data_IF_106368945294
#
_entry.id   IF_106368945294
#
_cell.length_a   1.000
_cell.length_b   1.000
_cell.length_c   1.000
_cell.angle_alpha   90.00
_cell.angle_beta   90.00
_cell.angle_gamma   90.00
#
_symmetry.space_group_name_H-M   'P 1'
#
loop_
_entity.id
_entity.type
_entity.pdbx_description
1 polymer ?
#
# COMPACT_ATOMS: atom_id res chain seq x y z
N UNK A 1 3.10 -4.03 -21.36
CA UNK A 1 2.39 -3.49 -20.41
C UNK A 1 2.57 -2.98 -19.35
N UNK A 2 3.46 -2.95 -18.09
CA UNK A 2 3.91 -1.75 -17.32
C UNK A 2 4.04 -0.35 -18.16
N UNK A 3 4.30 -0.05 -19.13
CA UNK A 3 4.51 0.73 -19.79
C UNK A 3 3.21 1.60 -20.67
N UNK A 4 2.55 0.51 -21.24
CA UNK A 4 0.76 0.87 -21.29
C UNK A 4 0.05 1.33 -20.20
N UNK A 5 0.30 0.76 -18.83
CA UNK A 5 -0.49 0.86 -18.02
C UNK A 5 0.09 2.67 -17.48
N UNK A 6 1.11 3.02 -17.68
CA UNK A 6 1.70 4.41 -17.82
C UNK A 6 1.07 5.39 -18.38
N UNK A 7 1.00 4.75 -19.73
CA UNK A 7 0.49 5.59 -20.35
C UNK A 7 -0.94 6.10 -20.27
N UNK A 8 -1.51 4.63 -20.26
CA UNK A 8 -3.24 5.28 -19.58
C UNK A 8 -3.47 6.04 -18.38
N UNK A 9 -2.83 5.55 -17.35
CA UNK A 9 -2.68 6.34 -16.40
C UNK A 9 -2.22 7.78 -16.68
N UNK A 10 -1.40 8.59 -16.93
CA UNK A 10 -0.89 9.63 -17.72
C UNK A 10 -2.06 10.27 -18.76
N UNK A 11 -2.90 9.67 -19.23
CA UNK A 11 -4.03 10.30 -20.24
C UNK A 11 -5.25 10.38 -19.02
N UNK A 12 -5.51 9.80 -18.25
CA UNK A 12 -6.60 9.73 -17.44
C UNK A 12 -6.19 10.70 -16.15
N UNK A 13 -5.43 10.63 -15.32
CA UNK A 13 -4.58 10.82 -14.20
C UNK A 13 -5.07 10.14 -13.02
N UNK A 14 -6.04 9.00 -13.62
CA UNK A 14 -6.19 8.23 -12.21
C UNK A 14 -6.50 7.12 -13.09
N UNK A 15 -6.01 6.01 -12.49
CA UNK A 15 -6.87 4.29 -12.32
C UNK A 15 -7.39 4.16 -11.13
N UNK A 16 -7.87 2.78 -12.02
CA UNK A 16 -8.70 1.80 -10.75
C UNK A 16 -7.97 0.77 -10.63
N UNK A 17 -8.16 0.45 -9.27
CA UNK A 17 -7.36 -0.86 -8.79
C UNK A 17 -7.64 -1.83 -9.66
N UNK A 18 -8.66 -2.14 -10.17
CA UNK A 18 -9.04 -2.96 -11.17
C UNK A 18 -8.30 -3.01 -12.68
N UNK A 19 -8.22 -2.10 -12.88
CA UNK A 19 -7.68 -1.82 -13.70
C UNK A 19 -6.07 -2.49 -13.90
N UNK A 20 -5.41 -1.61 -13.25
CA UNK A 20 -3.74 -1.87 -12.30
C UNK A 20 -4.05 -3.54 -12.44
N UNK A 21 -5.16 -3.76 -11.71
CA UNK A 21 -5.11 -5.50 -11.73
C UNK A 21 -4.95 -6.38 -12.97
N UNK A 22 -5.89 -6.07 -13.71
CA UNK A 22 -6.23 -6.52 -15.19
C UNK A 22 -5.06 -6.62 -16.09
N UNK A 23 -4.17 -5.31 -15.92
CA UNK A 23 -3.11 -5.59 -16.69
C UNK A 23 -1.57 -6.14 -16.39
N UNK A 24 -1.92 -6.09 -14.96
CA UNK A 24 -1.02 -6.90 -13.91
C UNK A 24 -0.67 -8.83 -13.84
N UNK A 25 -2.29 -8.65 -14.34
CA UNK A 25 -2.63 -10.42 -14.38
C UNK A 25 -2.39 -11.42 -15.65
N UNK A 26 -1.50 -10.64 -16.48
CA UNK A 26 -0.68 -11.56 -17.47
C UNK A 26 1.10 -11.25 -17.28
N UNK A 27 0.85 -11.09 -16.43
CA UNK A 27 2.56 -11.18 -15.71
C UNK A 27 2.57 -11.36 -14.51
N UNK A 28 3.35 -12.11 -14.58
CA UNK A 28 4.06 -13.26 -12.80
C UNK A 28 4.90 -11.91 -12.52
N UNK A 29 4.23 -11.01 -11.47
CA UNK A 29 5.24 -10.15 -10.60
C UNK A 29 4.94 -10.36 -9.37
N UNK A 30 6.55 -10.40 -8.87
CA UNK A 30 6.53 -10.48 -7.62
C UNK A 30 6.38 -9.27 -6.47
N UNK A 31 5.75 -9.20 -5.51
CA UNK A 31 5.62 -8.34 -4.75
C UNK A 31 6.33 -7.30 -4.58
N UNK A 32 7.05 -7.08 -5.01
CA UNK A 32 8.47 -6.00 -4.73
C UNK A 32 7.85 -5.31 -5.76
N UNK A 33 8.04 -6.16 -7.43
CA UNK A 33 7.46 -5.31 -8.45
C UNK A 33 6.46 -4.85 -8.60
N UNK A 34 5.19 -5.16 -8.19
CA UNK A 34 4.21 -4.34 -7.78
C UNK A 34 3.94 -3.18 -7.34
N UNK A 35 4.73 -3.00 -6.08
CA UNK A 35 4.96 -1.69 -5.48
C UNK A 35 5.91 -1.02 -5.84
N UNK A 36 6.53 -1.15 -6.79
CA UNK A 36 7.59 -0.72 -7.50
C UNK A 36 6.58 0.18 -8.69
N UNK A 37 5.83 -0.82 -8.56
CA UNK A 37 4.61 -0.08 -10.46
C UNK A 37 3.87 0.66 -9.64
N UNK A 38 3.56 0.61 -8.25
CA UNK A 38 2.31 1.78 -7.37
C UNK A 38 3.39 2.51 -7.18
N UNK A 39 4.42 2.06 -6.35
CA UNK A 39 5.89 3.59 -6.53
C UNK A 39 5.96 4.62 -7.78
N UNK A 40 5.74 3.84 -9.18
CA UNK A 40 6.50 5.05 -10.42
C UNK A 40 4.75 5.13 -10.61
N UNK A 41 3.71 4.64 -10.26
CA UNK A 41 2.21 5.45 -10.79
C UNK A 41 2.33 6.60 -9.77
N UNK A 42 2.31 6.33 -8.27
CA UNK A 42 2.65 7.70 -7.38
C UNK A 42 3.35 8.88 -8.04
N UNK A 43 4.76 8.60 -8.26
CA UNK A 43 5.71 9.39 -8.60
C UNK A 43 5.09 10.29 -9.77
N UNK A 44 4.44 9.37 -10.81
CA UNK A 44 4.06 9.80 -12.19
C UNK A 44 2.79 10.52 -11.99
N UNK A 45 2.44 10.91 -10.87
CA UNK A 45 1.10 11.23 -10.52
C UNK A 45 -0.12 10.81 -11.01
N UNK A 46 -0.03 9.43 -11.10
CA UNK A 46 -1.28 8.91 -11.04
C UNK A 46 -2.23 8.63 -9.85
N UNK A 47 -3.29 8.99 -9.57
CA UNK A 47 -4.04 8.36 -7.92
C UNK A 47 -4.53 7.26 -8.65
N UNK A 48 -4.37 6.25 -7.69
CA UNK A 48 -4.98 4.60 -7.65
C UNK A 48 -6.25 4.90 -7.04
N UNK A 49 -8.13 5.10 -7.83
CA UNK A 49 -9.21 4.97 -6.67
C UNK A 49 -9.55 3.77 -6.72
N UNK A 50 -10.15 3.97 -5.69
CA UNK A 50 -11.37 2.76 -5.02
C UNK A 50 -12.45 2.53 -6.50
N UNK A 51 -12.76 1.99 -7.35
CA UNK A 51 -13.48 0.96 -7.47
C UNK A 51 -13.04 -0.08 -7.18
N UNK A 52 -13.97 -0.62 -5.64
CA UNK A 52 -13.66 -2.10 -4.87
C UNK A 52 -14.55 -3.15 -6.17
N UNK A 53 -14.72 -3.74 -7.12
CA UNK A 53 -14.93 -4.20 -7.40
C UNK A 53 -13.61 -5.20 -7.69
N UNK A 54 -13.70 -6.40 -7.19
CA UNK A 54 -12.81 -8.04 -7.04
C UNK A 54 -11.95 -8.44 -8.08
N UNK A 55 -10.63 -9.05 -7.78
CA UNK A 55 -10.00 -9.78 -8.84
C UNK A 55 -8.78 -9.24 -8.69
N UNK A 56 -7.45 -9.95 -8.29
CA UNK A 56 -6.39 -11.11 -8.07
C UNK A 56 -5.00 -11.16 -7.52
N UNK A 57 -4.68 -12.21 -7.83
CA UNK A 57 -3.64 -12.36 -6.40
C UNK A 57 -2.18 -12.25 -7.54
N UNK A 58 -1.36 -12.27 -6.57
CA UNK A 58 0.16 -12.17 -6.78
C UNK A 58 1.20 -13.56 -5.73
N UNK A 59 1.88 -13.82 -6.23
CA UNK A 59 3.15 -15.00 -5.90
C UNK A 59 3.69 -14.75 -4.92
N UNK A 60 4.37 -16.10 -4.12
CA UNK A 60 5.34 -16.16 -2.85
C UNK A 60 6.28 -15.27 -2.55
N UNK A 61 6.96 -15.40 -1.69
CA UNK A 61 7.61 -13.86 -0.97
C UNK A 61 9.23 -14.73 -0.50
N UNK A 62 10.05 -13.83 -0.36
CA UNK A 62 11.11 -14.43 0.68
C UNK A 62 10.85 -12.98 1.74
N UNK A 63 10.28 -13.60 2.43
CA UNK A 63 9.17 -12.62 3.89
C UNK A 63 10.72 -12.69 4.81
N UNK A 64 12.07 -12.54 4.28
CA UNK A 64 13.43 -12.21 5.22
C UNK A 64 12.89 -10.88 6.29
N UNK A 65 12.85 -11.66 7.84
CA UNK A 65 12.62 -9.85 8.78
C UNK A 65 13.82 -9.76 8.97
N UNK A 66 14.80 -9.35 8.00
CA UNK A 66 15.66 -8.74 7.87
C UNK A 66 15.32 -7.09 8.18
N UNK A 67 16.06 -6.07 9.18
CA UNK A 67 15.55 -4.94 9.19
C UNK A 67 16.75 -3.89 8.40
N UNK A 68 15.69 -3.05 8.16
CA UNK A 68 16.91 -1.71 7.08
C UNK A 68 18.04 -0.97 8.33
N UNK A 69 18.96 -0.72 7.40
CA UNK A 69 20.04 -0.55 8.91
C UNK A 69 19.41 0.68 8.53
N UNK A 70 20.11 1.18 10.36
CA UNK A 70 20.06 2.33 10.47
C UNK A 70 18.55 2.74 11.92
N UNK A 71 17.71 1.66 11.89
CA UNK A 71 16.62 1.79 12.69
C UNK A 71 17.43 1.31 14.39
N UNK A 72 16.77 2.03 14.96
CA UNK A 72 17.08 2.03 16.43
C UNK A 72 16.31 1.02 16.86
N UNK A 73 15.89 -0.04 17.18
CA UNK A 73 15.42 -1.39 17.50
C UNK A 73 14.73 -1.36 18.91
N UNK A 74 14.04 -0.52 19.38
CA UNK A 74 13.68 -0.59 20.78
C UNK A 74 13.24 -2.07 21.12
N UNK A 75 13.64 -2.51 22.20
CA UNK A 75 13.21 -3.56 22.95
C UNK A 75 12.03 -4.43 22.61
N UNK A 76 10.82 -3.34 22.44
CA UNK A 76 9.29 -3.68 21.90
C UNK A 76 8.97 -4.15 20.84
N UNK A 77 9.80 -3.65 19.76
CA UNK A 77 9.95 -4.27 18.44
C UNK A 77 10.31 -5.81 18.27
N UNK A 78 11.75 -5.69 18.73
CA UNK A 78 12.25 -6.99 18.55
C UNK A 78 11.28 -8.53 19.38
N UNK A 79 10.67 -7.97 20.35
CA UNK A 79 9.68 -8.74 21.18
C UNK A 79 8.90 -9.13 20.08
N UNK A 80 7.91 -7.96 19.19
CA UNK A 80 6.70 -8.16 18.61
C UNK A 80 7.35 -8.96 17.33
N UNK A 81 8.64 -8.75 16.46
CA UNK A 81 8.89 -9.48 15.71
C UNK A 81 9.70 -11.28 15.73
N UNK A 82 10.18 -11.45 17.05
CA UNK A 82 10.03 -12.53 17.57
C UNK A 82 8.81 -13.43 17.51
N UNK A 83 8.32 -12.82 18.33
CA UNK A 83 6.54 -13.50 18.41
C UNK A 83 5.61 -13.56 17.31
N UNK A 84 6.06 -12.85 16.15
CA UNK A 84 5.13 -13.27 15.08
C UNK A 84 5.81 -14.36 13.97
N UNK A 85 7.06 -14.09 14.20
CA UNK A 85 8.23 -14.97 14.14
C UNK A 85 7.95 -16.74 14.10
N UNK A 86 7.33 -16.94 15.24
CA UNK A 86 7.03 -18.06 15.85
C UNK A 86 6.11 -18.68 14.53
N UNK A 87 4.94 -17.92 14.31
CA UNK A 87 3.90 -18.66 13.44
C UNK A 87 3.87 -19.19 12.06
N UNK A 88 4.01 -20.13 11.51
CA UNK A 88 4.32 -20.62 10.50
C UNK A 88 3.19 -19.98 9.60
N UNK A 89 4.05 -20.04 8.33
CA UNK A 89 3.64 -19.60 6.98
C UNK A 89 2.42 -20.63 6.70
N UNK A 90 1.69 -19.86 5.91
CA UNK A 90 0.59 -21.06 5.35
C UNK A 90 0.88 -21.19 3.83
N UNK A 91 0.37 -22.32 3.14
CA UNK A 91 0.01 -22.91 1.55
C UNK A 91 -0.95 -22.47 1.30
N UNK A 92 -0.99 -22.14 -0.06
CA UNK A 92 -1.70 -21.70 -0.61
C UNK A 92 -3.51 -22.43 -0.23
N UNK A 93 -3.76 -23.83 -0.58
CA UNK A 93 -4.14 -24.92 0.23
C UNK A 93 -5.24 -24.59 1.66
N UNK A 94 -3.92 -23.96 2.35
CA UNK A 94 -4.62 -23.89 4.09
C UNK A 94 -4.88 -22.47 4.05
N UNK A 95 -4.55 -22.00 3.23
CA UNK A 95 -5.15 -20.13 3.34
C UNK A 95 -6.74 -20.35 2.18
N UNK A 96 -7.08 -21.23 1.55
CA UNK A 96 -8.75 -21.50 0.91
C UNK A 96 -9.18 -22.12 1.83
N UNK A 97 -8.34 -22.99 2.55
CA UNK A 97 -9.18 -23.27 3.54
C UNK A 97 -9.54 -22.94 5.00
N UNK A 98 -8.76 -21.72 5.21
CA UNK A 98 -8.99 -20.89 6.34
C UNK A 98 -9.99 -20.27 5.66
N UNK A 99 -10.21 -19.59 4.37
CA UNK A 99 -11.04 -18.46 4.25
C UNK A 99 -12.61 -19.35 4.04
N UNK A 100 -12.82 -20.49 3.79
CA UNK A 100 -13.66 -21.15 3.23
C UNK A 100 -14.31 -21.16 5.08
N UNK A 101 -13.44 -21.84 5.75
CA UNK A 101 -13.86 -21.79 7.48
C UNK A 101 -14.49 -20.46 8.14
N UNK A 102 -13.82 -19.23 7.54
CA UNK A 102 -14.45 -17.98 7.81
C UNK A 102 -15.43 -17.82 7.13
N UNK A 103 -15.74 -18.36 5.64
CA UNK A 103 -17.22 -17.65 5.12
C UNK A 103 -18.52 -18.91 6.41
N UNK A 104 -17.86 -19.55 6.75
CA UNK A 104 -18.73 -20.28 7.66
C UNK A 104 -19.58 -19.37 9.25
N UNK A 105 -18.60 -18.35 9.65
CA UNK A 105 -18.59 -17.95 11.03
C UNK A 105 -17.53 -18.08 11.55
N UNK A 106 -16.07 -18.88 11.40
CA UNK A 106 -14.95 -19.50 11.93
C UNK A 106 -14.05 -18.17 12.57
N UNK A 107 -14.16 -17.67 13.94
CA UNK A 107 -13.47 -16.92 14.36
C UNK A 107 -11.94 -17.02 14.53
N UNK A 108 -11.92 -18.42 14.67
CA UNK A 108 -10.58 -19.21 15.25
C UNK A 108 -9.42 -18.93 13.63
N UNK A 109 -10.49 -19.68 12.49
CA UNK A 109 -10.42 -19.51 11.18
C UNK A 109 -9.23 -17.93 11.05
N UNK A 110 -9.98 -16.97 11.21
CA UNK A 110 -9.93 -15.55 10.84
C UNK A 110 -8.92 -15.27 11.78
N UNK A 111 -8.68 -15.80 12.90
CA UNK A 111 -7.72 -15.29 13.61
C UNK A 111 -6.46 -16.01 13.35
N UNK A 112 -6.27 -17.22 12.85
CA UNK A 112 -5.37 -18.49 12.40
C UNK A 112 -4.86 -17.26 11.00
N UNK A 113 -5.40 -17.05 9.89
CA UNK A 113 -5.18 -16.38 8.75
C UNK A 113 -4.74 -14.85 9.12
N UNK A 114 -4.92 -14.18 10.35
CA UNK A 114 -4.42 -12.63 10.37
C UNK A 114 -3.11 -12.96 10.95
N UNK A 115 -2.99 -14.10 11.69
CA UNK A 115 -1.60 -14.36 12.63
C UNK A 115 -0.64 -14.81 11.86
N UNK A 116 -0.80 -15.53 10.77
CA UNK A 116 0.18 -16.10 9.67
C UNK A 116 0.61 -14.85 8.54
N UNK A 117 -0.16 -14.22 8.47
CA UNK A 117 0.10 -12.22 7.91
C UNK A 117 0.74 -11.43 8.23
N UNK A 118 1.29 -11.72 9.86
CA UNK A 118 1.11 -10.20 10.34
C UNK A 118 2.99 -9.91 9.65
N UNK A 119 3.49 -10.63 8.92
CA UNK A 119 4.84 -10.70 8.83
C UNK A 119 4.62 -9.66 7.24
N UNK A 120 3.86 -10.12 6.41
CA UNK A 120 3.55 -8.95 5.34
C UNK A 120 3.37 -7.72 5.65
N UNK A 121 2.59 -7.36 6.83
CA UNK A 121 2.52 -5.98 7.74
C UNK A 121 3.63 -5.48 7.64
N UNK A 122 4.93 -6.41 8.52
CA UNK A 122 5.84 -5.49 8.69
C UNK A 122 6.71 -5.40 7.55
N UNK A 123 6.60 -6.38 6.51
CA UNK A 123 7.52 -6.58 5.21
C UNK A 123 7.46 -4.59 4.72
N UNK A 124 6.11 -4.37 4.59
CA UNK A 124 5.42 -3.54 3.64
C UNK A 124 5.49 -2.20 4.70
N UNK A 125 5.36 -2.20 5.72
CA UNK A 125 5.31 -1.20 6.88
C UNK A 125 7.24 -0.19 6.89
N UNK A 126 8.17 -1.06 6.88
CA UNK A 126 9.14 -1.27 6.62
C UNK A 126 9.25 0.12 5.67
N UNK A 127 8.72 0.18 4.32
CA UNK A 127 9.25 1.14 3.24
C UNK A 127 8.72 2.82 3.76
N UNK A 128 7.66 2.51 4.85
CA UNK A 128 7.21 3.62 5.20
C UNK A 128 7.43 4.72 6.56
N UNK A 129 8.96 3.90 7.25
CA UNK A 129 9.67 4.38 8.19
C UNK A 129 10.36 5.27 7.89
N UNK A 130 10.24 6.65 8.66
CA UNK A 130 10.88 7.63 9.02
C UNK A 130 10.06 9.19 8.25
N UNK A 131 9.13 8.91 7.54
CA UNK A 131 7.77 9.34 7.45
C UNK A 131 6.85 10.22 8.57
N UNK A 132 7.32 10.15 9.63
CA UNK A 132 6.50 10.79 11.35
C UNK A 132 6.01 10.40 11.90
N UNK A 133 6.01 8.78 11.44
CA UNK A 133 5.31 7.96 12.79
C UNK A 133 6.51 6.94 12.85
N UNK A 134 6.10 6.43 14.64
CA UNK A 134 7.08 5.03 14.82
C UNK A 134 6.89 3.72 14.22
N UNK A 135 7.98 2.68 13.89
CA UNK A 135 7.95 2.04 13.27
C UNK A 135 6.51 1.01 13.75
N UNK A 136 6.46 0.48 14.90
CA UNK A 136 5.22 0.11 15.53
C UNK A 136 4.03 0.65 15.39
N UNK A 137 4.08 1.71 15.41
CA UNK A 137 2.84 2.37 15.02
C UNK A 137 2.26 2.21 13.72
N UNK A 138 3.22 2.05 12.36
CA UNK A 138 3.08 2.05 11.33
C UNK A 138 2.54 0.51 11.34
N UNK A 139 3.12 -0.35 11.83
CA UNK A 139 2.61 -2.04 12.15
C UNK A 139 1.18 -2.01 12.26
N UNK A 140 0.72 -1.59 13.46
CA UNK A 140 -0.07 -1.60 14.36
C UNK A 140 -1.44 -1.25 12.88
N UNK A 141 -1.29 0.30 12.24
CA UNK A 141 -2.45 0.83 11.42
C UNK A 141 -2.24 -0.15 10.03
N UNK A 142 -1.04 -0.86 9.77
CA UNK A 142 -1.09 -1.79 8.94
C UNK A 142 -1.90 -3.19 8.99
N UNK A 143 -2.10 -3.66 10.50
CA UNK A 143 -2.51 -4.94 11.22
C UNK A 143 -4.13 -4.05 10.93
N UNK A 144 -4.28 -3.55 10.60
CA UNK A 144 -5.95 -2.90 10.86
C UNK A 144 -5.97 -3.15 9.31
N UNK A 145 -5.44 -2.75 8.73
CA UNK A 145 -5.84 -3.01 7.32
C UNK A 145 -5.62 -4.32 7.12
N UNK A 146 -4.82 -5.50 7.59
CA UNK A 146 -5.12 -6.68 7.17
C UNK A 146 -6.09 -7.13 7.81
N UNK A 147 -6.72 -6.55 8.92
CA UNK A 147 -8.22 -7.41 9.68
C UNK A 147 -9.31 -7.11 8.39
N UNK A 148 -9.24 -5.70 7.68
CA UNK A 148 -10.30 -5.71 6.98
C UNK A 148 -9.80 -6.58 5.50
N UNK A 149 -8.78 -6.52 5.36
CA UNK A 149 -8.68 -7.89 4.13
C UNK A 149 -9.51 -8.63 4.32
N UNK A 150 -8.67 -9.62 5.10
CA UNK A 150 -9.14 -10.98 6.05
C UNK A 150 -10.94 -10.58 5.67
N UNK A 151 -11.74 -9.98 6.32
CA UNK A 151 -13.26 -9.51 6.36
C UNK A 151 -13.61 -9.92 4.87
N UNK A 152 -13.14 -9.11 4.29
CA UNK A 152 -13.44 -8.64 2.64
C UNK A 152 -12.85 -9.95 1.34
N UNK A 153 -11.87 -10.63 2.21
CA UNK A 153 -11.14 -12.08 1.45
C UNK A 153 -12.20 -12.66 0.72
N UNK A 154 -12.20 -12.66 -0.59
CA UNK A 154 -13.27 -13.68 -1.07
C UNK A 154 -12.31 -14.98 -2.12
N UNK A 155 -12.24 -16.18 -1.27
CA UNK A 155 -11.74 -17.28 -1.66
C UNK A 155 -11.70 -17.62 -3.61
N UNK A 156 -13.21 -17.73 -3.78
CA UNK A 156 -14.15 -17.93 -4.51
C UNK A 156 -13.42 -17.94 -6.15
N UNK A 157 -12.43 -16.53 -5.77
CA UNK A 157 -11.97 -15.80 -6.67
C UNK A 157 -10.28 -16.49 -7.40
N UNK A 158 -9.91 -17.66 -6.55
CA UNK A 158 -8.79 -17.92 -7.07
C UNK A 158 -7.09 -17.07 -7.07
N UNK A 159 -7.77 -16.23 -5.97
CA UNK A 159 -6.47 -14.94 -5.87
C UNK A 159 -5.79 -15.45 -4.45
N UNK A 160 -4.37 -15.07 -4.74
CA UNK A 160 -3.32 -15.64 -3.41
C UNK A 160 -4.02 -14.06 -2.55
N UNK A 161 -4.04 -14.20 -0.90
CA UNK A 161 -4.77 -13.53 0.14
C UNK A 161 -3.83 -12.28 0.07
N UNK A 162 -2.38 -12.95 -0.43
CA UNK A 162 -1.06 -11.97 -0.23
C UNK A 162 -1.46 -10.65 -0.80
N UNK A 163 -1.76 -10.87 -2.10
CA UNK A 163 -2.18 -9.66 -3.44
C UNK A 163 -3.23 -8.88 -2.82
N UNK A 164 -4.19 -9.45 -2.37
CA UNK A 164 -5.17 -8.54 -1.85
C UNK A 164 -5.08 -7.89 -0.73
N UNK A 165 -4.54 -8.50 0.57
CA UNK A 165 -4.35 -7.73 1.66
C UNK A 165 -2.76 -6.62 1.53
N UNK A 166 -1.84 -6.27 0.65
CA UNK A 166 -1.00 -5.68 0.71
C UNK A 166 -1.22 -4.29 -0.28
N UNK A 167 -2.70 -4.45 -0.60
CA UNK A 167 -3.17 -3.35 -0.59
C UNK A 167 -3.71 -2.34 0.12
N UNK A 168 -4.87 -3.22 1.38
CA UNK A 168 -5.25 -2.97 1.98
C UNK A 168 -4.81 -2.34 3.43
N UNK A 169 -3.43 -2.69 3.50
CA UNK A 169 -2.31 -2.62 4.11
C UNK A 169 -1.83 -1.61 3.89
N UNK A 170 -1.17 -1.23 2.74
CA UNK A 170 -0.81 -0.29 2.05
C UNK A 170 -1.67 1.02 2.47
N UNK A 171 -3.03 0.93 2.29
CA UNK A 171 -4.02 1.82 2.76
C UNK A 171 -3.86 2.31 4.06
N UNK A 172 -3.90 1.39 4.43
CA UNK A 172 -4.12 1.73 6.02
C UNK A 172 -3.17 2.75 6.52
N UNK A 173 -1.73 1.73 5.82
CA UNK A 173 -0.73 2.86 6.65
C UNK A 173 -0.31 4.09 5.57
N UNK A 174 -1.02 4.04 4.57
CA UNK A 174 -0.65 6.00 4.34
C UNK A 174 -1.79 6.57 4.47
N UNK A 175 -2.80 6.55 4.61
CA UNK A 175 -3.96 7.04 5.44
C UNK A 175 -3.41 7.76 7.07
N UNK A 176 -3.03 6.61 7.78
CA UNK A 176 -2.51 7.26 8.82
C UNK A 176 -1.49 7.84 8.82
N UNK A 177 -0.74 7.72 8.17
CA UNK A 177 0.63 8.71 7.70
C UNK A 177 -0.16 9.85 7.65
N UNK A 178 -0.98 10.29 6.62
CA UNK A 178 -1.99 11.62 6.47
C UNK A 178 -2.61 12.31 7.48
N UNK A 179 -3.04 11.49 8.47
CA UNK A 179 -3.50 11.71 9.90
C UNK A 179 -3.49 11.95 10.73
N UNK A 180 -2.05 10.94 11.01
CA UNK A 180 -1.21 11.61 12.30
C UNK A 180 0.09 11.68 12.65
N UNK A 181 0.95 11.66 11.29
CA UNK A 181 1.97 12.29 11.06
C UNK A 181 2.87 13.51 11.49
N UNK A 182 1.34 14.31 11.58
CA UNK A 182 1.94 15.94 11.89
C UNK A 182 1.27 15.62 13.40
N UNK A 183 2.07 16.80 14.08
CA UNK A 183 1.87 17.47 15.54
C UNK A 183 0.73 18.35 15.35
N UNK A 184 0.38 18.92 14.26
CA UNK A 184 -0.55 19.93 14.18
C UNK A 184 -1.62 19.31 13.25
N UNK A 185 -2.48 18.47 13.37
CA UNK A 185 -2.94 17.71 12.34
C UNK A 185 -3.77 18.39 11.29
N UNK A 186 -3.52 18.18 9.75
CA UNK A 186 -3.75 18.56 8.54
C UNK A 186 -5.05 17.76 8.17
N UNK A 187 -5.97 18.14 7.51
CA UNK A 187 -7.03 17.15 7.27
C UNK A 187 -6.39 16.35 5.89
N UNK A 188 -6.84 14.87 5.40
CA UNK A 188 -6.33 14.14 4.66
C UNK A 188 -6.26 14.58 3.52
N UNK A 189 -7.60 15.27 2.99
CA UNK A 189 -7.76 16.44 1.41
C UNK A 189 -6.31 17.26 1.08
N UNK A 190 -6.41 18.01 2.44
CA UNK A 190 -5.30 18.85 1.92
C UNK A 190 -3.60 18.49 2.17
N UNK A 191 -3.41 17.12 2.55
CA UNK A 191 -2.28 16.39 2.63
C UNK A 191 -2.41 16.33 1.11
N UNK A 192 -3.46 15.25 0.49
CA UNK A 192 -3.37 15.56 -0.62
C UNK A 192 -2.95 16.53 -1.68
N UNK A 193 -3.37 17.38 -1.45
CA UNK A 193 -2.93 18.74 -2.14
C UNK A 193 -1.66 19.30 -2.26
N UNK A 194 -1.39 19.39 -0.88
CA UNK A 194 0.19 19.63 -0.80
C UNK A 194 1.25 18.07 -1.43
N UNK A 195 0.98 17.25 -1.35
CA UNK A 195 1.32 16.14 -2.10
C UNK A 195 1.19 16.46 -3.70
N UNK A 196 0.04 16.62 -4.17
CA UNK A 196 0.24 17.22 -5.48
C UNK A 196 0.81 18.54 -5.62
N UNK A 197 0.47 19.56 -5.32
CA UNK A 197 1.85 20.95 -5.56
C UNK A 197 2.91 20.54 -5.35
N UNK A 198 3.30 19.37 -4.69
CA UNK A 198 5.34 19.38 -4.78
C UNK A 198 5.35 18.46 -5.76
N UNK A 199 4.79 17.26 -6.16
CA UNK A 199 4.59 16.70 -7.00
C UNK A 199 4.64 17.51 -8.50
N UNK A 200 3.77 18.44 -9.15
CA UNK A 200 4.07 19.20 -10.32
C UNK A 200 5.11 20.41 -9.83
N UNK A 201 5.47 20.50 -8.72
CA UNK A 201 6.96 21.67 -8.79
C UNK A 201 8.05 20.77 -9.04
N UNK A 202 8.22 19.84 -8.80
CA UNK A 202 8.95 18.59 -8.88
C UNK A 202 8.97 18.48 -10.64
N UNK A 203 7.49 18.55 -10.93
CA UNK A 203 7.88 17.83 -12.68
C UNK A 203 7.93 19.21 -13.47
N UNK A 204 7.55 20.48 -12.94
CA UNK A 204 7.89 21.76 -13.97
C UNK A 204 9.40 22.14 -13.76
N UNK A 205 10.00 21.83 -12.44
CA UNK A 205 11.44 21.80 -11.97
C UNK A 205 12.03 20.85 -13.02
N UNK A 206 12.05 20.03 -13.41
CA UNK A 206 12.61 19.04 -14.87
C UNK A 206 12.39 19.47 -15.78
N UNK A 207 10.72 19.98 -16.16
CA UNK A 207 10.57 20.42 -17.48
C UNK A 207 11.18 21.91 -17.93
N UNK A 208 11.39 22.70 -16.99
CA UNK A 208 11.94 24.14 -17.35
C UNK A 208 13.18 24.58 -16.76
N UNK A 209 14.13 23.41 -15.68
CA UNK A 209 14.96 23.81 -15.57
C UNK A 209 14.89 24.55 -14.66
N UNK A 210 14.48 25.12 -14.13
CA UNK A 210 14.36 26.12 -13.36
C UNK A 210 13.12 26.08 -12.32
N UNK A 211 12.97 27.08 -11.07
CA UNK A 211 11.65 26.76 -9.81
C UNK A 211 10.81 27.65 -11.07
N UNK A 212 9.56 26.49 -10.66
CA UNK A 212 7.97 26.98 -11.43
C UNK A 212 7.70 28.31 -10.53
N UNK A 213 7.13 29.18 -11.27
CA UNK A 213 6.40 29.99 -10.37
C UNK A 213 5.16 29.64 -10.00
N UNK A 214 4.41 30.67 -9.10
CA UNK A 214 2.89 30.34 -8.50
C UNK A 214 1.88 30.23 -9.76
N UNK A 215 2.39 31.05 -10.35
CA UNK A 215 1.49 31.18 -11.79
C UNK A 215 0.97 29.75 -12.60
N UNK A 216 2.51 29.30 -12.94
CA UNK A 216 2.74 28.18 -13.37
C UNK A 216 2.26 26.58 -12.80
N UNK A 217 2.57 26.31 -11.30
CA UNK A 217 1.92 25.46 -10.50
C UNK A 217 0.50 25.42 -10.50
N UNK A 218 -0.08 26.91 -10.21
CA UNK A 218 -1.80 26.73 -10.28
C UNK A 218 -2.72 26.58 -11.71
N UNK A 219 -2.03 26.77 -12.68
CA UNK A 219 -2.37 26.42 -14.59
C UNK A 219 -2.47 24.73 -14.28
N UNK A 220 -0.77 24.20 -13.76
CA UNK A 220 -1.18 22.99 -13.87
C UNK A 220 -2.02 22.18 -12.79
N UNK A 221 -2.21 22.70 -11.95
CA UNK A 221 -2.95 22.22 -10.54
C UNK A 221 -4.48 22.78 -10.84
N UNK A 222 -4.83 23.32 -11.87
CA UNK A 222 -6.26 23.51 -12.14
C UNK A 222 -7.12 24.64 -10.90
N UNK A 223 -5.95 25.10 -10.17
CA UNK A 223 -6.56 25.83 -9.01
C UNK A 223 -6.30 27.76 -9.27
N UNK A 224 -7.06 28.68 -8.34
CA UNK A 224 -6.12 30.13 -8.43
C UNK A 224 -5.55 30.26 -7.91
N UNK A 225 -4.18 30.77 -8.18
CA UNK A 225 -2.78 31.35 -7.70
C UNK A 225 -3.23 31.84 -6.24
N UNK A 226 -4.64 32.77 -5.63
CA UNK A 226 -4.37 32.82 -4.06
C UNK A 226 -4.73 31.78 -3.55
N UNK A 227 -5.16 30.11 -3.76
CA UNK A 227 -5.09 29.19 -2.76
C UNK A 227 -3.85 28.58 -2.89
#
# INVERSE_FOLDING_TARGET
RIKELIEKGKSKGVLTYKEIMDMLEEIDLQPEQIEKVYETLESLGIDVMDEVTDEEAAPEQDLSLTMPEGINIDDPVRMYLKEIGKVPLLSADEEVELAQKMAQGDEMAKRKLVEANLRLVVSIAKRYVGRGMLFLDLIQEGNLGLIKAVEKFDYEKGFKFSTYATWWIRQAITRAIADQARTIRIPVHMVETINKLIRISRQLLQEYGREPLPEEIAKEMGISEDK
#
